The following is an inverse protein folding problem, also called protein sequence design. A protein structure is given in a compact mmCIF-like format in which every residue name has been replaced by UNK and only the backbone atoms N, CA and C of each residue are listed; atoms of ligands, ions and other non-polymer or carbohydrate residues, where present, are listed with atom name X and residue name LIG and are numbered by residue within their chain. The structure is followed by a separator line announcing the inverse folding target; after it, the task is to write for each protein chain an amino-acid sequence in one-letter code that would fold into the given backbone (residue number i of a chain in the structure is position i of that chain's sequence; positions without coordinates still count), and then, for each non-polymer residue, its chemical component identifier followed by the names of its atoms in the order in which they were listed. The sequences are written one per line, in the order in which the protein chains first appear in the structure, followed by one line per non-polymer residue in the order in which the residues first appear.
data_IF_134889150707
#
_entry.id   IF_134889150707
#
_cell.length_a   1.000
_cell.length_b   1.000
_cell.length_c   1.000
_cell.angle_alpha   90.00
_cell.angle_beta   90.00
_cell.angle_gamma   90.00
#
_symmetry.space_group_name_H-M   'P 1'
#
loop_
_entity.id
_entity.type
_entity.pdbx_description
1 polymer ?
#
# COMPACT_ATOMS: atom_id res chain seq x y z
N UNK A 1 11.80 21.49 8.57
CA UNK A 1 12.91 21.41 7.84
C UNK A 1 14.29 22.46 8.36
N UNK A 2 15.61 22.29 8.26
CA UNK A 2 16.73 22.93 8.69
C UNK A 2 16.54 23.83 7.68
N UNK A 3 16.80 25.41 8.07
CA UNK A 3 16.75 26.64 7.25
C UNK A 3 18.22 26.25 5.99
N UNK A 4 17.78 26.42 4.64
CA UNK A 4 18.89 26.37 3.87
C UNK A 4 19.05 24.84 3.32
N UNK A 5 18.38 24.33 3.54
CA UNK A 5 18.18 22.80 2.69
C UNK A 5 17.91 22.60 1.31
N UNK A 6 16.83 23.50 1.33
CA UNK A 6 16.31 24.12 -0.32
C UNK A 6 17.55 24.62 -0.98
N UNK A 7 18.75 25.59 -0.19
CA UNK A 7 19.36 25.70 -1.19
C UNK A 7 20.47 25.19 -1.82
N UNK A 8 20.65 24.36 -0.75
CA UNK A 8 21.54 22.80 -1.23
C UNK A 8 21.13 21.98 -2.31
N UNK A 9 19.77 21.93 -2.39
CA UNK A 9 18.98 21.35 -3.34
C UNK A 9 18.73 21.69 -4.62
N UNK A 10 19.13 23.06 -4.47
CA UNK A 10 18.60 24.35 -5.89
C UNK A 10 16.96 24.30 -5.99
N UNK A 11 16.08 24.24 -5.03
CA UNK A 11 14.56 24.16 -4.70
C UNK A 11 14.11 25.63 -4.08
N UNK A 12 13.05 26.15 -4.38
CA UNK A 12 12.73 27.38 -3.84
C UNK A 12 11.49 26.90 -2.62
N UNK A 13 12.04 27.38 -1.48
CA UNK A 13 10.64 27.43 -0.44
C UNK A 13 9.87 28.01 -0.79
N UNK A 14 8.76 28.18 -0.67
CA UNK A 14 7.36 28.92 -0.38
C UNK A 14 7.11 28.47 1.01
N UNK A 15 6.23 29.90 2.13
CA UNK A 15 6.18 29.64 3.54
C UNK A 15 4.58 29.46 3.68
N UNK A 16 3.81 29.56 2.64
CA UNK A 16 2.55 29.40 2.80
C UNK A 16 2.08 28.55 1.49
N UNK A 17 0.94 27.56 2.05
CA UNK A 17 0.23 26.57 0.87
C UNK A 17 -0.46 27.54 -0.49
N UNK A 18 -1.12 28.88 -0.24
CA UNK A 18 -1.64 29.76 -1.30
C UNK A 18 -0.19 30.14 -2.12
N UNK A 19 0.77 30.35 -1.85
CA UNK A 19 1.74 30.98 -2.56
C UNK A 19 2.53 29.47 -3.66
N UNK A 20 2.16 27.95 -2.89
CA UNK A 20 2.32 26.97 -3.33
C UNK A 20 1.81 26.69 -4.48
N UNK A 21 0.38 27.17 -4.50
CA UNK A 21 -0.84 26.53 -5.03
C UNK A 21 -0.91 27.32 -6.17
N UNK A 22 -0.88 28.47 -6.13
CA UNK A 22 -0.47 29.94 -7.11
C UNK A 22 0.52 29.58 -8.28
N UNK A 23 1.59 29.57 -7.59
CA UNK A 23 2.69 29.36 -8.71
C UNK A 23 2.83 28.12 -9.21
N UNK A 24 2.36 27.04 -9.28
CA UNK A 24 2.84 25.39 -9.42
C UNK A 24 1.53 25.43 -10.87
N UNK A 25 1.70 24.71 -11.54
CA UNK A 25 1.48 24.19 -13.03
C UNK A 25 1.07 22.91 -12.80
N UNK A 26 1.72 22.45 -11.94
CA UNK A 26 1.41 20.80 -10.75
C UNK A 26 1.57 20.92 -9.61
N UNK A 27 0.54 20.12 -9.12
CA UNK A 27 1.04 20.38 -7.31
C UNK A 27 1.27 18.68 -7.22
N UNK A 28 1.84 18.06 -6.16
CA UNK A 28 2.04 16.62 -6.07
C UNK A 28 2.25 16.35 -4.69
N UNK A 29 1.36 16.03 -3.80
CA UNK A 29 0.96 15.69 -2.49
C UNK A 29 2.14 14.75 -1.95
N UNK A 30 2.87 15.22 -0.91
CA UNK A 30 4.06 14.18 -0.26
C UNK A 30 4.21 14.42 1.49
N UNK A 31 2.99 15.15 2.44
CA UNK A 31 2.80 15.33 3.46
C UNK A 31 2.59 13.75 3.57
N UNK A 32 2.37 13.63 5.22
CA UNK A 32 2.07 12.54 6.10
C UNK A 32 0.38 13.07 6.49
N UNK A 33 -0.56 12.51 6.33
CA UNK A 33 -1.82 12.46 6.46
C UNK A 33 -1.85 12.88 8.50
N UNK A 34 -2.55 13.52 8.92
CA UNK A 34 -2.68 13.92 10.27
C UNK A 34 -4.06 14.97 10.57
N UNK A 35 -4.67 15.53 11.80
CA UNK A 35 -5.72 15.28 11.99
C UNK A 35 -5.59 17.35 11.26
N UNK A 36 -4.76 17.99 11.25
CA UNK A 36 -4.32 19.09 10.36
C UNK A 36 -4.22 19.85 8.95
N UNK A 37 -4.22 18.53 8.66
CA UNK A 37 -4.00 18.48 6.73
C UNK A 37 -5.30 17.46 6.42
N UNK A 38 -6.14 17.24 6.83
CA UNK A 38 -7.66 16.22 6.35
C UNK A 38 -8.03 17.19 5.44
N UNK A 39 -8.14 16.94 4.27
CA UNK A 39 -8.82 17.63 3.17
C UNK A 39 -7.57 18.69 2.97
N UNK A 40 -6.83 19.12 2.97
CA UNK A 40 -6.13 19.77 2.73
C UNK A 40 -6.28 20.38 1.31
N UNK A 41 -6.38 19.53 0.34
CA UNK A 41 -6.80 20.04 -0.67
C UNK A 41 -8.29 19.74 -1.22
N UNK A 42 -8.92 21.14 -0.92
CA UNK A 42 -10.38 20.89 -0.74
C UNK A 42 -10.79 22.21 -2.24
N UNK A 43 -12.23 22.36 -2.23
CA UNK A 43 -12.80 23.27 -2.91
C UNK A 43 -12.02 24.64 -2.70
N UNK A 44 -11.97 25.51 -1.41
CA UNK A 44 -11.48 26.52 -1.26
C UNK A 44 -10.03 26.28 -2.05
N UNK A 45 -9.34 25.90 -1.34
CA UNK A 45 -7.59 25.30 -1.89
C UNK A 45 -7.69 25.03 -3.42
N UNK A 46 -8.51 24.20 -3.71
CA UNK A 46 -8.70 24.12 -5.37
C UNK A 46 -8.75 25.33 -6.53
N UNK A 47 -9.77 26.50 -5.58
CA UNK A 47 -9.86 27.69 -6.06
C UNK A 47 -8.22 28.67 -6.15
N UNK A 48 -7.31 28.04 -5.24
CA UNK A 48 -6.13 28.78 -5.55
C UNK A 48 -4.91 28.24 -6.25
N UNK A 49 -5.67 27.44 -6.99
CA UNK A 49 -4.43 26.29 -7.75
C UNK A 49 -4.92 26.98 -9.22
N UNK A 50 -3.57 27.00 -10.23
CA UNK A 50 -3.62 27.97 -11.67
C UNK A 50 -4.77 27.32 -12.25
N UNK A 51 -5.34 27.93 -13.25
CA UNK A 51 -6.26 27.13 -14.00
C UNK A 51 -5.62 26.40 -14.68
N UNK A 52 -6.17 25.38 -14.98
CA UNK A 52 -6.09 24.35 -16.08
C UNK A 52 -3.87 23.49 -15.26
N UNK A 53 -4.02 23.64 -14.00
CA UNK A 53 -3.10 23.00 -13.18
C UNK A 53 -3.35 21.36 -13.23
N UNK A 54 -2.52 20.91 -12.64
CA UNK A 54 -2.58 19.15 -12.86
C UNK A 54 -1.85 19.17 -11.16
N UNK A 55 -2.49 17.74 -10.46
CA UNK A 55 -3.08 17.19 -9.17
C UNK A 55 -2.11 15.94 -9.52
N UNK A 56 -1.38 15.86 -8.08
CA UNK A 56 -0.57 14.19 -7.95
C UNK A 56 -1.30 13.91 -6.71
N UNK A 57 -1.18 12.73 -5.79
CA UNK A 57 -1.77 12.32 -4.74
C UNK A 57 -0.85 10.74 -5.13
N UNK A 58 0.05 10.56 -4.36
CA UNK A 58 0.73 9.24 -4.11
C UNK A 58 1.14 9.22 -2.51
N UNK A 59 0.48 10.24 -1.57
CA UNK A 59 0.62 10.32 -0.42
C UNK A 59 -0.54 9.28 0.08
N UNK A 60 -1.64 9.90 0.70
CA UNK A 60 -3.18 9.77 1.48
C UNK A 60 -4.03 10.03 1.00
N UNK A 61 -4.99 8.86 0.62
CA UNK A 61 -6.09 9.71 0.30
C UNK A 61 -7.02 10.98 0.89
N UNK A 62 -6.93 10.71 2.28
CA UNK A 62 -7.85 11.56 2.87
C UNK A 62 -7.14 13.21 2.82
N UNK A 63 -5.88 13.83 1.74
CA UNK A 63 -5.91 15.03 1.98
C UNK A 63 -6.09 15.66 0.77
N UNK A 64 -7.19 14.90 -0.04
CA UNK A 64 -7.92 15.22 -1.12
C UNK A 64 -9.48 15.23 -0.83
N UNK A 65 -10.20 16.21 -0.83
CA UNK A 65 -11.44 16.29 -1.04
C UNK A 65 -12.12 15.32 -2.20
N UNK A 66 -11.99 14.41 -2.24
CA UNK A 66 -12.66 13.91 -3.75
C UNK A 66 -14.01 14.77 -4.67
N UNK A 67 -14.65 15.14 -4.15
CA UNK A 67 -16.07 15.63 -4.50
C UNK A 67 -15.48 17.16 -4.90
N UNK A 68 -14.55 17.78 -4.33
CA UNK A 68 -14.38 19.01 -4.55
C UNK A 68 -13.44 18.54 -6.20
N UNK A 69 -12.56 17.76 -5.76
CA UNK A 69 -11.56 17.18 -6.93
C UNK A 69 -12.87 16.86 -8.51
N UNK A 70 -13.48 15.92 -8.49
CA UNK A 70 -14.37 15.61 -8.91
C UNK A 70 -15.37 16.50 -10.04
N UNK A 71 -15.91 17.82 -8.98
CA UNK A 71 -16.36 18.57 -9.39
C UNK A 71 -15.34 19.99 -10.59
N UNK A 72 -13.97 20.23 -10.03
CA UNK A 72 -12.90 20.71 -10.31
C UNK A 72 -12.31 20.35 -12.03
N UNK A 73 -12.10 19.15 -11.60
CA UNK A 73 -12.02 18.44 -12.80
C UNK A 73 -13.43 18.22 -14.11
N UNK A 74 -14.53 18.79 -13.88
CA UNK A 74 -15.64 18.84 -14.67
C UNK A 74 -15.64 19.78 -15.18
N UNK A 75 -15.60 21.02 -13.78
CA UNK A 75 -15.42 22.50 -14.85
C UNK A 75 -13.79 22.65 -15.36
N UNK A 76 -13.03 21.46 -15.08
CA UNK A 76 -11.93 22.14 -16.37
C UNK A 76 -10.70 23.16 -15.21
N UNK A 77 -11.13 23.43 -14.38
CA UNK A 77 -10.07 23.94 -13.38
C UNK A 77 -8.99 23.34 -13.26
N UNK A 78 -8.97 21.92 -12.50
CA UNK A 78 -7.60 21.15 -13.07
C UNK A 78 -8.18 20.27 -13.99
N UNK A 79 -6.75 20.52 -14.86
CA UNK A 79 -6.45 19.98 -16.23
C UNK A 79 -6.79 18.46 -16.25
N UNK A 80 -5.63 17.81 -15.30
CA UNK A 80 -5.99 16.03 -15.07
C UNK A 80 -5.49 16.33 -13.57
N UNK A 81 -6.15 15.08 -13.33
CA UNK A 81 -5.32 14.29 -11.56
C UNK A 81 -5.14 12.82 -11.87
N UNK A 82 -4.27 12.84 -10.92
CA UNK A 82 -3.46 11.20 -11.01
C UNK A 82 -3.20 11.08 -9.52
N UNK A 83 -4.22 10.04 -9.17
CA UNK A 83 -4.56 9.30 -7.57
C UNK A 83 -3.72 7.90 -7.79
N UNK A 84 -3.09 7.60 -7.01
CA UNK A 84 -2.57 6.48 -5.89
C UNK A 84 -3.39 5.88 -4.78
N UNK A 85 -3.89 6.81 -4.57
CA UNK A 85 -4.51 6.58 -2.94
C UNK A 85 -5.85 7.13 -3.28
N UNK A 86 -6.98 7.05 -2.28
CA UNK A 86 -8.36 7.58 -2.68
C UNK A 86 -8.82 7.69 -1.21
N UNK A 87 -10.16 8.06 -0.84
CA UNK A 87 -10.68 8.33 0.59
C UNK A 87 -11.17 7.31 1.46
N UNK A 88 -12.11 6.14 0.22
CA UNK A 88 -12.19 4.76 0.79
C UNK A 88 -11.42 3.86 -0.51
N UNK A 89 -11.17 3.22 0.35
CA UNK A 89 -9.92 2.06 -0.09
C UNK A 89 -10.38 0.71 0.02
N UNK A 90 -10.76 0.02 -1.09
CA UNK A 90 -10.23 -0.43 -2.31
C UNK A 90 -11.02 0.69 -3.01
N UNK A 91 -10.63 1.32 -4.27
CA UNK A 91 -11.17 2.28 -4.85
C UNK A 91 -11.62 1.30 -6.55
N UNK A 92 -12.80 2.06 -7.27
CA UNK A 92 -13.78 1.51 -8.00
C UNK A 92 -13.96 2.76 -8.88
N UNK A 93 -13.95 2.11 -10.27
CA UNK A 93 -14.28 3.33 -10.96
C UNK A 93 -15.63 3.48 -10.97
N UNK A 94 -16.75 2.70 -10.56
CA UNK A 94 -17.95 2.05 -10.87
C UNK A 94 -18.64 2.81 -9.66
N UNK A 95 -17.74 3.15 -9.12
CA UNK A 95 -18.57 3.91 -7.64
C UNK A 95 -18.04 5.03 -6.72
N UNK A 96 -18.42 5.65 -5.79
CA UNK A 96 -17.73 7.25 -5.26
C UNK A 96 -17.94 8.07 -6.07
N UNK A 97 -17.60 9.42 -5.28
CA UNK A 97 -17.41 10.04 -6.00
C UNK A 97 -16.77 10.82 -7.37
N UNK A 98 -15.92 9.89 -7.90
CA UNK A 98 -14.48 9.86 -8.58
C UNK A 98 -15.37 9.26 -10.12
N UNK A 99 -16.15 8.72 -9.92
CA UNK A 99 -16.65 7.78 -11.01
C UNK A 99 -17.19 8.11 -11.90
N UNK A 100 -17.25 9.87 -12.42
CA UNK A 100 -17.66 10.46 -13.73
C UNK A 100 -16.46 11.64 -13.99
N UNK A 101 -15.58 11.44 -13.07
CA UNK A 101 -14.60 12.62 -13.33
C UNK A 101 -13.76 12.26 -14.68
N UNK A 102 -13.56 13.13 -15.82
CA UNK A 102 -13.01 13.16 -16.58
C UNK A 102 -11.58 13.56 -16.34
N UNK A 103 -10.41 13.44 -17.28
CA UNK A 103 -8.84 13.59 -17.17
C UNK A 103 -8.74 12.72 -15.88
N UNK A 104 -8.82 11.73 -15.15
CA UNK A 104 -8.16 11.21 -13.91
C UNK A 104 -7.71 9.84 -14.47
N UNK A 105 -6.31 9.74 -13.66
CA UNK A 105 -5.81 8.55 -13.82
C UNK A 105 -5.70 8.03 -12.50
N UNK A 106 -6.10 7.11 -12.18
CA UNK A 106 -6.17 6.05 -10.95
C UNK A 106 -5.21 4.49 -10.52
N UNK A 107 -4.45 4.60 -9.85
CA UNK A 107 -3.60 3.52 -9.19
C UNK A 107 -4.17 2.71 -8.35
N UNK A 108 -4.17 1.19 -7.67
CA UNK A 108 -4.71 0.89 -6.86
C UNK A 108 -4.13 1.16 -5.45
N UNK A 109 -3.16 1.92 -4.63
CA UNK A 109 -2.05 2.12 -3.84
C UNK A 109 -1.41 1.06 -3.64
N UNK A 110 -0.20 0.90 -5.07
CA UNK A 110 0.78 0.56 -5.75
C UNK A 110 1.97 1.34 -5.91
N UNK A 111 1.75 2.11 -5.47
CA UNK A 111 3.43 3.18 -5.79
C UNK A 111 4.26 2.98 -5.03
N UNK A 112 4.35 2.08 -3.93
CA UNK A 112 5.18 1.75 -3.06
C UNK A 112 5.75 0.02 -3.55
N UNK A 113 4.99 -0.49 -4.38
CA UNK A 113 5.34 -1.91 -4.17
C UNK A 113 6.40 -1.85 -5.46
N UNK A 114 7.22 -2.68 -4.88
CA UNK A 114 8.65 -3.51 -5.90
C UNK A 114 8.75 -5.02 -5.17
N UNK A 115 9.56 -5.69 -6.14
CA UNK A 115 9.79 -7.19 -5.50
C UNK A 115 10.31 -6.97 -4.20
N UNK A 116 11.62 -5.87 -4.78
CA UNK A 116 12.91 -6.04 -3.84
C UNK A 116 12.10 -4.52 -2.28
N UNK A 117 11.11 -3.53 -2.82
CA UNK A 117 10.64 -2.94 -1.46
C UNK A 117 9.98 -3.72 -0.79
N UNK A 118 9.21 -4.59 -1.31
CA UNK A 118 8.31 -5.71 -0.27
C UNK A 118 9.24 -6.81 0.42
N UNK A 119 10.07 -7.44 0.07
CA UNK A 119 11.55 -7.80 0.59
C UNK A 119 12.05 -7.35 2.24
N UNK A 120 12.50 -6.19 1.65
CA UNK A 120 13.24 -5.08 2.15
C UNK A 120 12.04 -4.56 3.63
N UNK A 121 10.75 -4.27 3.11
CA UNK A 121 9.96 -3.56 4.06
C UNK A 121 9.52 -4.92 5.32
N UNK A 122 9.35 -6.14 4.71
CA UNK A 122 9.32 -7.63 5.78
C UNK A 122 10.21 -7.37 6.30
N UNK A 123 11.69 -7.61 5.74
CA UNK A 123 12.91 -8.00 6.91
C UNK A 123 12.96 -7.08 7.87
N UNK A 124 12.87 -5.43 7.70
CA UNK A 124 12.63 -4.69 8.37
C UNK A 124 11.91 -4.44 9.30
N UNK A 125 10.15 -5.05 9.41
CA UNK A 125 9.29 -5.27 9.94
C UNK A 125 9.31 -6.73 11.05
N UNK A 126 10.17 -7.99 10.41
CA UNK A 126 10.55 -8.60 11.41
C UNK A 126 11.91 -8.44 12.06
N UNK A 127 12.70 -7.53 12.10
CA UNK A 127 13.99 -7.13 13.08
C UNK A 127 13.40 -6.48 13.35
N UNK A 128 12.32 -5.25 13.24
CA UNK A 128 11.72 -4.65 14.55
C UNK A 128 11.00 -5.20 15.42
N UNK A 129 10.27 -6.03 15.44
CA UNK A 129 9.84 -7.52 16.26
C UNK A 129 11.08 -7.77 17.05
N UNK A 130 11.61 -8.69 16.38
CA UNK A 130 13.22 -9.01 17.03
C UNK A 130 13.84 -7.99 18.19
N UNK A 131 13.81 -6.78 17.63
CA UNK A 131 14.30 -5.58 19.01
C UNK A 131 13.25 -5.41 19.72
N UNK A 132 12.08 -5.95 19.44
CA UNK A 132 10.91 -5.45 20.64
C UNK A 132 10.99 -6.33 21.75
N UNK A 133 11.26 -7.95 20.96
CA UNK A 133 11.35 -8.93 21.87
C UNK A 133 12.37 -9.26 22.59
N UNK A 134 13.18 -8.59 22.17
CA UNK A 134 14.88 -9.35 22.88
C UNK A 134 15.34 -7.82 23.67
N UNK A 135 15.05 -6.65 23.41
CA UNK A 135 15.12 -5.16 24.11
C UNK A 135 14.32 -4.55 24.60
N UNK A 136 14.77 -3.60 25.25
CA UNK A 136 13.36 -2.89 26.10
C UNK A 136 12.84 -1.66 25.26
N UNK A 137 11.42 -1.85 25.22
CA UNK A 137 10.46 -0.90 24.87
C UNK A 137 10.67 0.44 25.12
N UNK A 138 10.54 1.75 24.71
CA UNK A 138 10.45 2.01 23.41
C UNK A 138 12.43 1.99 22.86
N UNK A 139 12.86 1.79 23.74
CA UNK A 139 14.74 2.22 23.41
C UNK A 139 14.95 1.68 22.82
N UNK A 140 14.92 0.30 22.31
CA UNK A 140 15.19 -0.63 21.75
C UNK A 140 14.92 -0.41 19.82
N UNK A 141 13.64 -0.05 20.17
CA UNK A 141 12.93 0.07 18.52
C UNK A 141 13.59 0.99 17.59
N UNK A 142 14.19 0.67 16.40
CA UNK A 142 14.88 1.89 15.55
C UNK A 142 13.68 2.55 15.11
N UNK A 143 12.28 2.96 14.66
CA UNK A 143 11.44 3.61 14.31
C UNK A 143 9.81 3.62 14.62
N UNK A 144 10.77 3.79 16.21
CA UNK A 144 9.14 3.91 16.99
C UNK A 144 8.40 5.25 16.89
N UNK A 145 7.17 5.48 16.55
CA UNK A 145 6.61 6.43 16.46
C UNK A 145 5.70 7.32 17.21
N UNK A 146 5.55 6.96 18.52
CA UNK A 146 4.58 7.19 18.91
C UNK A 146 5.36 7.03 20.69
N UNK A 147 7.13 7.35 20.67
CA UNK A 147 7.45 6.95 22.25
C UNK A 147 7.00 7.76 23.83
N UNK A 148 5.99 8.83 23.49
CA UNK A 148 5.15 9.25 24.55
C UNK A 148 4.16 8.96 24.80
N UNK A 149 3.75 7.80 24.41
CA UNK A 149 2.59 6.92 25.01
C UNK A 149 3.20 5.52 26.11
N UNK A 150 4.11 4.83 25.54
CA UNK A 150 5.35 4.36 26.31
C UNK A 150 6.42 5.12 27.64
N UNK A 151 6.92 5.96 27.42
CA UNK A 151 7.24 7.46 28.75
C UNK A 151 6.20 7.91 29.69
N UNK A 152 5.06 7.85 28.98
CA UNK A 152 3.69 8.09 30.02
C UNK A 152 3.06 7.07 30.47
N UNK A 153 3.18 5.78 30.16
CA UNK A 153 2.66 4.73 30.65
C UNK A 153 3.49 4.07 31.85
N UNK A 154 4.25 4.57 32.65
CA UNK A 154 5.39 3.81 33.92
C UNK A 154 4.89 2.46 34.07
N UNK A 155 4.19 2.08 33.77
CA UNK A 155 3.29 0.70 34.54
C UNK A 155 4.07 -0.57 33.30
N UNK A 156 4.52 -0.45 32.42
CA UNK A 156 5.31 -1.27 31.37
C UNK A 156 6.81 -1.63 32.54
N UNK A 157 7.03 -1.16 32.82
CA UNK A 157 8.33 -1.24 33.56
C UNK A 157 8.58 -2.32 34.77
N UNK A 158 7.53 -3.30 34.83
CA UNK A 158 7.58 -4.80 35.54
C UNK A 158 6.83 -5.73 35.13
N UNK A 159 7.31 -6.11 33.50
CA UNK A 159 7.01 -7.50 33.18
C UNK A 159 8.35 -7.80 32.74
N UNK A 160 9.60 -8.68 34.03
CA UNK A 160 10.32 -9.72 34.05
C UNK A 160 10.00 -10.38 31.95
N UNK A 161 10.83 -9.86 31.58
CA UNK A 161 10.92 -10.68 29.91
C UNK A 161 11.29 -11.71 29.97
N UNK A 162 11.00 -12.72 30.71
CA UNK A 162 11.45 -14.23 30.37
C UNK A 162 11.13 -14.78 29.27
N UNK A 163 12.09 -13.92 28.67
CA UNK A 163 12.50 -14.77 27.35
C UNK A 163 12.21 -16.44 27.49
N UNK A 164 11.32 -16.84 26.35
CA UNK A 164 11.16 -18.45 26.46
C UNK A 164 12.23 -18.86 26.27
N UNK A 165 12.75 -19.98 26.33
CA UNK A 165 13.91 -21.00 25.66
C UNK A 165 13.82 -21.30 24.51
N UNK A 166 13.19 -21.77 24.09
CA UNK A 166 12.25 -22.44 22.92
C UNK A 166 13.11 -21.29 21.64
N UNK A 167 13.26 -19.81 21.56
CA UNK A 167 13.62 -19.19 20.99
C UNK A 167 15.07 -19.55 20.71
N UNK A 168 15.68 -20.11 21.21
CA UNK A 168 16.99 -19.93 20.88
C UNK A 168 18.00 -21.53 19.96
N UNK A 169 16.76 -22.00 19.86
CA UNK A 169 16.73 -22.83 18.62
C UNK A 169 17.38 -24.28 18.74
N UNK A 170 16.19 -24.99 19.35
CA UNK A 170 15.82 -26.26 19.93
C UNK A 170 14.20 -26.76 19.34
N UNK A 171 14.26 -27.90 18.21
CA UNK A 171 13.48 -28.43 17.47
C UNK A 171 11.76 -27.70 18.56
N UNK A 172 10.62 -27.49 17.74
CA UNK A 172 9.72 -27.35 17.96
C UNK A 172 9.31 -29.05 18.19
N UNK A 173 8.49 -29.53 19.50
CA UNK A 173 7.99 -30.68 19.57
C UNK A 173 6.62 -30.37 19.92
N UNK A 174 5.78 -31.14 19.18
CA UNK A 174 4.18 -30.74 19.48
C UNK A 174 3.79 -31.51 21.32
N UNK A 175 2.82 -31.06 21.95
CA UNK A 175 2.87 -31.57 22.86
C UNK A 175 2.17 -32.77 22.69
N UNK A 176 2.18 -33.91 23.54
CA UNK A 176 1.48 -35.33 22.82
C UNK A 176 0.04 -35.46 23.38
N UNK A 177 -0.82 -35.46 22.39
CA UNK A 177 -1.93 -35.09 22.59
C UNK A 177 -3.00 -34.85 21.55
N UNK A 178 -2.30 -33.80 20.75
CA UNK A 178 -2.64 -33.63 18.94
C UNK A 178 -2.84 -34.55 18.23
N UNK A 179 -4.43 -35.29 17.84
CA UNK A 179 -4.01 -36.30 16.97
C UNK A 179 -3.12 -35.62 15.30
N UNK A 180 -2.05 -36.55 15.33
CA UNK A 180 -1.90 -36.66 13.79
C UNK A 180 -2.71 -36.55 12.70
N UNK A 181 -2.42 -35.96 11.85
CA UNK A 181 -3.11 -35.85 10.22
C UNK A 181 -2.10 -36.80 9.43
N UNK A 182 -2.79 -37.90 9.67
CA UNK A 182 -2.41 -38.65 8.31
C UNK A 182 -2.30 -37.97 7.32
N UNK A 183 -1.16 -38.05 6.36
CA UNK A 183 -1.14 -37.77 4.55
C UNK A 183 -2.14 -38.79 4.12
N UNK A 184 -2.58 -37.85 3.71
CA UNK A 184 -3.86 -38.64 2.63
C UNK A 184 -5.37 -39.11 3.51
N UNK A 185 -6.06 -38.00 2.84
CA UNK A 185 -7.58 -38.34 3.25
C UNK A 185 -7.83 -36.88 3.94
N UNK A 186 -9.37 -36.53 3.93
CA UNK A 186 -9.64 -35.42 4.09
C UNK A 186 -10.87 -35.52 5.18
N UNK A 187 -10.57 -34.74 6.15
CA UNK A 187 -11.54 -35.34 7.81
C UNK A 187 -13.17 -34.73 7.57
N UNK A 188 -14.18 -35.37 7.90
CA UNK A 188 -15.53 -35.10 8.20
C UNK A 188 -15.78 -33.89 9.21
N UNK A 189 -16.55 -33.09 9.03
CA UNK A 189 -16.99 -31.68 9.76
C UNK A 189 -17.00 -32.25 11.11
N UNK A 190 -16.41 -31.53 11.81
CA UNK A 190 -16.66 -31.10 13.39
C UNK A 190 -17.88 -30.04 12.98
N UNK A 191 -18.75 -29.89 13.91
CA UNK A 191 -19.72 -29.07 14.67
C UNK A 191 -19.43 -28.57 15.86
N UNK A 192 -18.80 -27.30 15.40
CA UNK A 192 -18.85 -26.37 17.12
C UNK A 192 -20.21 -25.43 17.23
N UNK A 193 -20.70 -25.91 18.29
CA UNK A 193 -21.89 -25.28 18.92
C UNK A 193 -21.56 -23.37 19.49
N UNK A 194 -21.94 -22.94 18.94
CA UNK A 194 -22.19 -21.38 19.42
C UNK A 194 -23.35 -20.68 19.10
N UNK A 195 -24.36 -20.17 20.66
CA UNK A 195 -25.17 -19.74 20.69
C UNK A 195 -25.74 -18.26 20.02
N UNK A 196 -26.20 -17.98 18.97
CA UNK A 196 -26.59 -17.01 18.34
C UNK A 196 -26.57 -16.28 17.35
N UNK A 197 -25.81 -17.12 16.15
CA UNK A 197 -25.67 -17.17 15.25
C UNK A 197 -26.42 -17.60 13.21
N UNK A 198 -26.95 -17.25 13.20
CA UNK A 198 -27.57 -18.03 11.72
C UNK A 198 -26.45 -18.48 11.29
N UNK A 199 -26.54 -19.42 10.49
CA UNK A 199 -25.88 -19.97 9.34
C UNK A 199 -25.91 -19.98 8.06
N UNK A 200 -24.82 -19.44 7.20
CA UNK A 200 -25.25 -18.77 6.24
C UNK A 200 -24.49 -20.51 5.36
N UNK A 201 -25.19 -20.84 4.58
CA UNK A 201 -24.66 -22.13 3.88
C UNK A 201 -23.73 -21.83 2.30
N UNK A 202 -22.69 -21.30 2.42
CA UNK A 202 -22.09 -21.44 0.79
C UNK A 202 -21.73 -22.82 -0.01
N UNK A 203 -22.71 -23.58 -0.84
CA UNK A 203 -22.04 -24.48 -1.11
C UNK A 203 -21.29 -24.25 -3.04
N UNK A 204 -20.71 -24.39 -2.86
CA UNK A 204 -19.48 -24.12 -4.25
C UNK A 204 -19.59 -25.13 -5.16
N UNK A 205 -20.45 -24.75 -6.33
CA UNK A 205 -20.18 -25.64 -7.40
C UNK A 205 -18.43 -26.23 -8.08
N UNK A 206 -18.62 -27.19 -8.00
CA UNK A 206 -17.60 -28.57 -8.94
C UNK A 206 -17.41 -27.79 -10.33
N UNK A 207 -16.32 -26.96 -10.88
CA UNK A 207 -16.27 -26.29 -12.05
C UNK A 207 -15.08 -27.08 -12.37
N UNK A 208 -14.95 -27.88 -13.99
CA UNK A 208 -14.08 -28.15 -15.06
C UNK A 208 -12.71 -27.47 -15.21
N UNK A 209 -11.66 -27.61 -14.98
CA UNK A 209 -10.65 -27.06 -15.99
C UNK A 209 -10.98 -27.16 -17.31
N UNK A 210 -10.69 -25.63 -18.09
CA UNK A 210 -10.44 -25.89 -19.53
C UNK A 210 -8.59 -25.67 -19.62
N UNK A 211 -8.05 -26.38 -20.79
CA UNK A 211 -7.05 -26.86 -21.42
C UNK A 211 -6.34 -25.19 -21.93
N UNK A 212 -5.05 -25.26 -21.89
CA UNK A 212 -4.17 -23.74 -21.39
C UNK A 212 -3.79 -23.44 -23.06
N UNK A 213 -4.36 -22.25 -23.38
CA UNK A 213 -4.14 -21.84 -24.83
C UNK A 213 -3.03 -20.87 -24.53
N UNK A 214 -1.76 -21.58 -25.28
CA UNK A 214 -0.85 -20.89 -26.37
C UNK A 214 -0.69 -19.36 -26.41
N UNK A 215 0.46 -18.66 -25.88
CA UNK A 215 0.95 -16.74 -25.59
C UNK A 215 0.97 -16.72 -27.13
N UNK A 216 1.03 -15.82 -27.75
CA UNK A 216 1.43 -15.05 -28.91
C UNK A 216 2.43 -14.04 -29.26
N UNK A 217 3.41 -14.91 -29.06
CA UNK A 217 5.18 -14.23 -29.39
C UNK A 217 6.03 -15.51 -29.81
N UNK A 218 6.03 -15.92 -31.16
CA UNK A 218 7.52 -16.42 -31.23
C UNK A 218 7.29 -16.66 -33.17
N UNK A 219 8.21 -15.99 -33.59
CA UNK A 219 8.34 -15.52 -35.02
C UNK A 219 8.95 -16.93 -35.67
N UNK A 220 8.01 -17.33 -36.72
CA UNK A 220 7.79 -18.13 -37.42
C UNK A 220 9.30 -17.93 -38.49
N UNK A 221 10.26 -19.36 -38.45
CA UNK A 221 11.42 -19.04 -39.29
C UNK A 221 10.59 -19.84 -40.92
N UNK A 222 10.34 -19.92 -41.90
CA UNK A 222 10.07 -20.26 -42.73
C UNK A 222 11.32 -21.01 -43.43
N UNK A 223 11.24 -22.31 -44.03
CA UNK A 223 11.92 -23.07 -44.37
C UNK A 223 12.94 -23.06 -45.85
N UNK A 224 13.73 -23.79 -46.01
CA UNK A 224 14.51 -24.63 -47.42
C UNK A 224 14.90 -23.49 -47.74
N UNK A 225 16.69 -23.82 -48.65
CA UNK A 225 16.79 -24.16 -49.63
C UNK A 225 17.20 -22.80 -50.38
N UNK A 226 18.86 -22.54 -50.78
CA UNK A 226 19.81 -22.44 -51.44
C UNK A 226 21.12 -23.28 -51.26
N UNK A 227 21.68 -24.03 -52.48
CA UNK A 227 23.23 -24.35 -52.24
C UNK A 227 24.29 -23.41 -52.21
N UNK A 228 25.23 -24.02 -51.41
CA UNK A 228 26.64 -23.74 -52.09
C UNK A 228 27.01 -24.07 -53.85
N UNK A 229 27.26 -22.52 -54.47
CA UNK A 229 28.18 -22.54 -55.31
C UNK A 229 29.48 -21.50 -55.00
N UNK A 230 30.46 -22.07 -55.91
CA UNK A 230 32.13 -21.26 -55.74
C UNK A 230 32.46 -20.29 -57.16
N UNK A 231 33.56 -19.15 -56.66
CA UNK A 231 34.13 -18.56 -57.57
C UNK A 231 33.27 -17.19 -57.65
N UNK A 232 34.23 -16.14 -57.84
CA UNK A 232 35.49 -15.53 -57.93
C UNK A 232 36.01 -14.63 -57.05
#
# INVERSE_FOLDING_TARGET
MQDGLERSLGVQRVYTLQDLLYQSDCVSLHCNLNEHNHHLINDFTIKQMRQGAFLVNTARGGLVDEKALAQALKEGRIRGAALDVHETEPFSFAQGPLKDAPNLICTPHTAWYSEQASLEMREAAATEIRRALTGRIPDSLRNCVNKEFFVSSGSWGLMEQQVHPELNGAAYRFPSGLAGVAAGGVPAGLEGLVPGGVPVTHSLPAGNHPSQTPSPNQPSKHGESREQLSEQ
#
